data_IF_272213599815
#
_entry.id   IF_272213599815
#
_cell.length_a   1.000
_cell.length_b   1.000
_cell.length_c   1.000
_cell.angle_alpha   90.00
_cell.angle_beta   90.00
_cell.angle_gamma   90.00
#
_symmetry.space_group_name_H-M   'P 1'
#
loop_
_entity.id
_entity.type
_entity.pdbx_description
1 polymer ?
#
# COMPACT_ATOMS: atom_id res chain seq x y z
N UNK A 1 -5.43 -33.65 -4.48
CA UNK A 1 -6.79 -32.81 -3.63
C UNK A 1 -7.41 -31.43 -4.45
N UNK A 2 -8.29 -31.23 -4.92
CA UNK A 2 -9.06 -29.72 -5.78
C UNK A 2 -8.26 -28.28 -4.70
N UNK A 3 -7.84 -27.55 -5.50
CA UNK A 3 -7.85 -26.14 -4.55
C UNK A 3 -8.97 -25.50 -4.24
N UNK A 4 -9.28 -25.66 -2.90
CA UNK A 4 -10.61 -24.73 -2.60
C UNK A 4 -10.90 -22.89 -2.80
N UNK A 5 -11.04 -22.80 -3.90
CA UNK A 5 -11.58 -21.72 -4.42
C UNK A 5 -12.76 -20.97 -3.18
N UNK A 6 -13.09 -20.77 -2.31
CA UNK A 6 -14.11 -19.97 -1.69
C UNK A 6 -14.23 -19.03 -1.42
N UNK A 7 -14.88 -18.11 -2.64
CA UNK A 7 -15.18 -16.75 -2.92
C UNK A 7 -15.72 -15.97 -1.90
N UNK A 8 -15.37 -14.79 -0.85
CA UNK A 8 -15.69 -14.78 0.05
C UNK A 8 -16.92 -13.45 -0.22
N UNK A 9 -18.31 -13.53 0.61
CA UNK A 9 -18.40 -12.00 0.57
C UNK A 9 -17.91 -11.34 1.65
N UNK A 10 -17.61 -10.55 1.33
CA UNK A 10 -16.48 -8.96 2.41
C UNK A 10 -16.90 -7.89 2.99
N UNK A 11 -18.87 -8.26 3.07
CA UNK A 11 -19.56 -7.03 3.55
C UNK A 11 -19.56 -8.24 5.45
N UNK A 12 -19.16 -8.68 5.73
CA UNK A 12 -19.18 -9.12 7.26
C UNK A 12 -17.78 -9.18 7.87
N UNK A 13 -17.22 -8.70 8.44
CA UNK A 13 -15.70 -8.35 9.08
C UNK A 13 -15.88 -9.70 9.78
N UNK A 14 -16.85 -10.68 10.90
CA UNK A 14 -17.27 -12.02 11.38
C UNK A 14 -17.08 -13.21 10.04
N UNK A 15 -17.30 -13.12 8.99
CA UNK A 15 -16.90 -13.79 7.76
C UNK A 15 -15.62 -13.98 7.42
N UNK A 16 -14.88 -12.90 7.90
CA UNK A 16 -13.61 -12.81 7.81
C UNK A 16 -12.36 -13.71 8.64
N UNK A 17 -13.09 -13.98 9.75
CA UNK A 17 -12.80 -14.08 10.92
C UNK A 17 -12.83 -15.40 11.31
N UNK A 18 -13.98 -16.22 10.76
CA UNK A 18 -14.43 -17.29 10.63
C UNK A 18 -13.73 -18.09 9.92
N UNK A 19 -13.22 -17.53 8.58
CA UNK A 19 -12.40 -18.37 6.96
C UNK A 19 -11.14 -18.00 6.90
N UNK A 20 -10.73 -17.65 8.15
CA UNK A 20 -9.21 -17.13 8.51
C UNK A 20 -9.06 -18.55 9.54
N UNK A 21 -9.87 -19.05 10.71
CA UNK A 21 -9.91 -19.79 11.64
C UNK A 21 -10.03 -21.46 10.50
N UNK A 22 -10.92 -21.19 9.83
CA UNK A 22 -11.07 -22.54 9.30
C UNK A 22 -10.15 -23.26 8.37
N UNK A 23 -8.88 -22.43 7.68
CA UNK A 23 -8.01 -22.50 6.64
C UNK A 23 -6.72 -22.72 7.84
N UNK A 24 -6.60 -22.30 8.66
CA UNK A 24 -5.09 -22.73 9.86
C UNK A 24 -5.71 -24.15 10.61
N UNK A 25 -7.12 -23.82 10.50
CA UNK A 25 -7.42 -25.52 11.43
C UNK A 25 -7.35 -26.60 10.83
N UNK A 26 -7.30 -26.11 8.86
CA UNK A 26 -6.94 -27.45 8.53
C UNK A 26 -5.36 -27.29 8.27
N UNK A 27 -4.61 -26.70 7.62
CA UNK A 27 -3.27 -27.10 7.41
C UNK A 27 -2.67 -27.43 9.09
N UNK A 28 -3.13 -27.04 10.06
CA UNK A 28 -2.54 -27.98 11.16
C UNK A 28 -2.75 -29.30 11.33
N UNK A 29 -4.06 -29.93 11.13
CA UNK A 29 -4.47 -31.16 10.73
C UNK A 29 -3.51 -31.61 9.50
N UNK A 30 -3.33 -31.44 8.33
CA UNK A 30 -2.01 -31.83 7.84
C UNK A 30 -1.14 -31.88 8.01
N UNK A 31 -0.20 -31.59 9.26
CA UNK A 31 0.87 -31.72 9.61
C UNK A 31 1.87 -30.52 8.85
N UNK A 32 0.93 -29.49 7.98
CA UNK A 32 1.51 -28.71 7.68
C UNK A 32 2.48 -27.21 8.34
N UNK A 33 3.83 -26.98 8.59
CA UNK A 33 5.05 -25.72 9.15
C UNK A 33 3.84 -24.51 8.81
N UNK A 34 2.95 -24.46 9.97
CA UNK A 34 2.46 -22.95 9.60
C UNK A 34 3.13 -21.77 10.15
N UNK A 35 3.64 -21.17 9.30
CA UNK A 35 4.44 -19.82 9.76
C UNK A 35 4.11 -18.99 11.11
N UNK A 36 4.90 -18.78 11.74
CA UNK A 36 4.55 -18.09 13.13
C UNK A 36 4.25 -16.77 13.23
N UNK A 37 5.14 -16.18 11.83
CA UNK A 37 4.93 -14.61 11.84
C UNK A 37 3.47 -14.09 11.14
N UNK A 38 2.93 -13.46 11.82
CA UNK A 38 1.47 -12.65 11.05
C UNK A 38 2.06 -12.28 9.74
N UNK A 39 1.46 -12.34 8.50
CA UNK A 39 0.77 -12.06 7.63
C UNK A 39 0.35 -10.09 7.31
N UNK A 40 0.74 -9.03 6.66
CA UNK A 40 0.26 -8.08 6.73
C UNK A 40 -0.68 -8.12 5.33
N UNK A 41 -1.89 -7.83 5.13
CA UNK A 41 -3.28 -8.05 3.78
C UNK A 41 -3.85 -6.95 3.94
N UNK A 42 -3.67 -6.71 2.82
CA UNK A 42 -4.53 -5.27 2.40
C UNK A 42 -5.28 -5.37 1.22
N UNK A 43 -6.56 -5.17 1.25
CA UNK A 43 -7.60 -5.26 0.48
C UNK A 43 -8.70 -4.33 -0.26
N UNK A 44 -9.32 -4.12 -0.63
CA UNK A 44 -11.15 -3.44 -0.18
C UNK A 44 -11.75 -3.56 0.91
N UNK A 45 -11.42 -2.26 1.53
CA UNK A 45 -12.38 -2.19 3.10
C UNK A 45 -10.76 -2.33 3.89
N UNK A 46 -10.18 -3.14 3.82
CA UNK A 46 -9.49 -3.35 5.04
C UNK A 46 -8.07 -3.65 4.45
N UNK A 47 -7.05 -3.02 5.89
CA UNK A 47 -5.77 -3.13 6.25
C UNK A 47 -5.24 -3.92 7.51
N UNK A 48 -4.79 -5.04 7.68
CA UNK A 48 -4.48 -5.92 9.10
C UNK A 48 -3.42 -6.94 9.08
N UNK A 49 -3.16 -7.00 10.32
CA UNK A 49 -2.10 -8.31 10.13
C UNK A 49 -3.30 -9.73 10.50
N UNK A 50 -2.84 -10.55 9.70
CA UNK A 50 -3.09 -12.25 9.56
C UNK A 50 -2.41 -13.30 10.84
N UNK A 51 -3.08 -13.48 11.94
CA UNK A 51 -2.17 -14.28 12.40
C UNK A 51 -2.13 -15.83 12.39
N UNK A 52 -1.18 -16.55 11.35
CA UNK A 52 -1.51 -18.09 10.67
C UNK A 52 -2.05 -18.82 11.54
N UNK A 53 -0.98 -18.79 13.13
CA UNK A 53 -1.10 -19.21 14.21
C UNK A 53 -2.77 -19.32 15.18
N UNK A 54 -3.14 -18.30 15.08
CA UNK A 54 -4.01 -18.15 15.77
C UNK A 54 -5.76 -17.86 15.01
N UNK A 55 -5.13 -18.36 13.61
CA UNK A 55 -6.28 -17.55 12.61
C UNK A 55 -6.98 -16.46 12.50
N UNK A 56 -6.71 -15.61 13.76
CA UNK A 56 -6.94 -14.32 13.51
C UNK A 56 -6.58 -13.34 12.96
N UNK A 57 -7.56 -12.07 12.63
CA UNK A 57 -7.23 -10.94 11.96
C UNK A 57 -6.90 -9.76 12.72
N UNK A 58 -5.90 -9.05 12.86
CA UNK A 58 -6.04 -7.61 13.68
C UNK A 58 -6.30 -6.67 12.85
N UNK A 59 -7.39 -6.51 12.61
CA UNK A 59 -7.69 -4.85 12.01
C UNK A 59 -6.44 -3.72 12.41
N UNK A 60 -5.61 -3.07 11.19
CA UNK A 60 -4.97 -1.59 11.43
C UNK A 60 -5.66 -0.67 10.84
N UNK A 61 -6.65 -0.37 9.93
CA UNK A 61 -6.97 0.18 9.21
C UNK A 61 -8.54 0.17 8.65
N UNK A 62 -9.90 0.50 8.42
CA UNK A 62 -10.67 0.11 7.61
C UNK A 62 -11.67 1.09 6.85
N UNK A 63 -12.22 1.33 6.12
CA UNK A 63 -13.68 2.31 5.65
C UNK A 63 -13.20 3.10 4.45
N UNK A 64 -11.58 3.00 4.46
CA UNK A 64 -11.22 4.15 3.59
C UNK A 64 -11.10 4.13 1.86
N UNK A 65 -11.61 2.93 1.48
CA UNK A 65 -11.05 2.67 0.11
C UNK A 65 -10.66 1.14 0.10
N UNK A 66 -8.97 1.40 -0.75
CA UNK A 66 -8.45 0.33 -1.62
C UNK A 66 -7.35 0.60 -0.70
N UNK A 67 -6.94 -0.61 -0.10
CA UNK A 67 -4.89 -0.04 0.31
C UNK A 67 -4.04 -0.87 -0.62
N UNK A 68 -2.71 -0.50 -0.99
CA UNK A 68 -2.18 -0.44 -1.87
C UNK A 68 -0.49 -0.33 -1.30
N UNK A 69 0.51 -0.60 -1.73
CA UNK A 69 1.75 -0.19 -1.66
C UNK A 69 1.82 -0.50 0.14
N UNK A 70 2.44 -0.98 0.62
CA UNK A 70 2.55 -1.44 1.74
C UNK A 70 4.38 -0.86 2.46
N UNK A 71 4.70 0.00 2.79
CA UNK A 71 5.67 0.78 3.23
C UNK A 71 6.08 0.24 4.80
N UNK A 72 7.01 -0.40 5.43
CA UNK A 72 7.13 -0.46 6.44
C UNK A 72 8.42 0.70 7.48
N UNK A 73 7.63 1.03 8.12
CA UNK A 73 8.84 2.10 9.02
C UNK A 73 9.87 1.08 9.88
N UNK A 74 11.13 1.54 9.64
CA UNK A 74 12.43 0.73 10.04
C UNK A 74 12.66 -0.25 8.92
N UNK A 75 14.04 0.30 8.68
CA UNK A 75 14.97 -1.02 7.95
C UNK A 75 14.28 -1.60 6.45
N UNK A 76 14.00 -0.90 5.46
CA UNK A 76 13.79 -1.22 3.82
C UNK A 76 14.82 -1.55 3.12
N UNK A 77 15.04 -2.47 4.06
CA UNK A 77 16.92 -2.64 3.11
C UNK A 77 17.09 -4.18 4.06
N UNK A 78 16.46 -4.62 4.76
CA UNK A 78 17.07 -6.07 5.64
C UNK A 78 16.34 -7.16 5.05
N UNK A 79 17.16 -8.23 4.90
CA UNK A 79 16.34 -9.84 5.52
C UNK A 79 15.87 -10.33 6.83
N UNK A 80 15.36 -9.08 7.81
CA UNK A 80 14.89 -9.27 9.51
C UNK A 80 13.41 -9.07 9.09
N UNK A 81 12.55 -10.06 9.43
CA UNK A 81 11.37 -9.31 9.37
C UNK A 81 10.91 -8.64 10.60
N UNK A 82 11.12 -7.73 10.89
CA UNK A 82 10.66 -7.14 12.30
C UNK A 82 9.75 -6.40 12.02
N UNK A 83 8.43 -6.78 12.19
CA UNK A 83 7.26 -6.44 12.41
C UNK A 83 7.10 -4.57 13.07
N UNK A 84 6.71 -3.79 11.66
CA UNK A 84 7.22 -2.73 12.11
C UNK A 84 6.16 -1.63 13.46
N UNK A 85 6.33 -0.73 13.59
CA UNK A 85 6.08 -0.35 14.80
C UNK A 85 4.87 0.69 13.67
N UNK A 86 5.17 1.20 13.12
CA UNK A 86 4.19 2.15 11.82
C UNK A 86 4.46 1.67 10.68
N UNK A 87 3.24 1.93 9.59
CA UNK A 87 3.76 1.66 8.35
C UNK A 87 3.09 2.83 7.43
N UNK A 88 3.57 2.97 6.71
CA UNK A 88 2.48 3.82 5.24
C UNK A 88 2.23 2.46 4.41
N UNK A 89 0.89 3.23 3.60
CA UNK A 89 0.01 2.28 2.92
C UNK A 89 -0.41 3.66 1.69
N UNK A 90 -0.77 3.23 1.11
CA UNK A 90 -1.51 3.98 -0.32
C UNK A 90 -2.96 3.35 0.08
N UNK A 91 -3.86 4.58 0.54
CA UNK A 91 -5.73 4.69 0.49
C UNK A 91 -5.77 5.50 -0.63
N UNK A 92 -6.77 4.34 -1.59
CA UNK A 92 -7.25 5.09 -2.86
C UNK A 92 -8.45 4.59 -2.53
N UNK A 93 -9.63 5.80 -2.56
CA UNK A 93 -11.13 6.00 -2.45
C UNK A 93 -11.46 4.83 -2.75
N UNK A 94 -12.69 3.83 -2.70
CA UNK A 94 -13.67 3.25 -3.69
C UNK A 94 -14.34 4.19 -4.99
N UNK A 95 -14.49 3.34 -5.74
CA UNK A 95 -15.22 3.50 -7.27
C UNK A 95 -14.67 5.20 -8.27
N UNK A 96 -13.46 5.53 -7.90
CA UNK A 96 -12.44 6.94 -8.44
C UNK A 96 -12.50 5.50 -10.00
N UNK A 97 -13.46 5.80 -10.79
CA UNK A 97 -13.62 4.93 -12.14
C UNK A 97 -12.07 5.84 -13.01
N UNK A 98 -11.46 5.91 -13.85
CA UNK A 98 -10.79 6.53 -15.52
C UNK A 98 -11.01 7.73 -15.43
N UNK A 99 -13.01 8.00 -15.47
CA UNK A 99 -13.36 8.99 -15.32
C UNK A 99 -13.99 10.25 -14.25
N UNK A 100 -13.41 9.58 -13.21
CA UNK A 100 -13.71 10.81 -12.15
C UNK A 100 -13.24 11.83 -12.78
N UNK A 101 -13.43 13.60 -12.22
CA UNK A 101 -13.60 14.65 -12.61
C UNK A 101 -12.60 14.73 -11.23
N UNK A 102 -11.02 15.56 -11.62
CA UNK A 102 -9.85 15.89 -10.51
C UNK A 102 -10.62 16.73 -9.78
N UNK A 103 -11.78 17.26 -10.19
CA UNK A 103 -12.48 18.28 -8.88
C UNK A 103 -13.03 17.20 -7.93
N UNK A 104 -13.56 16.50 -8.30
CA UNK A 104 -14.39 15.53 -7.19
C UNK A 104 -14.70 14.57 -7.02
N UNK A 105 -12.84 13.81 -7.38
CA UNK A 105 -12.21 12.63 -7.01
C UNK A 105 -11.78 12.87 -5.50
N UNK A 106 -12.27 12.19 -4.70
CA UNK A 106 -11.49 11.90 -3.63
C UNK A 106 -10.40 11.38 -3.61
N UNK A 107 -9.34 12.23 -2.82
CA UNK A 107 -7.82 12.03 -2.87
C UNK A 107 -6.97 10.75 -2.72
N UNK A 108 -6.62 10.56 -3.45
CA UNK A 108 -5.58 8.94 -3.17
C UNK A 108 -4.44 9.98 -1.87
N UNK A 109 -4.55 8.89 -0.70
CA UNK A 109 -3.44 8.91 0.33
C UNK A 109 -1.99 7.79 0.31
N UNK A 110 -1.12 8.64 0.97
CA UNK A 110 -0.18 7.99 1.76
C UNK A 110 -0.89 8.02 3.35
N UNK A 111 -1.46 7.10 3.98
CA UNK A 111 -1.96 6.91 5.58
C UNK A 111 -0.05 6.05 6.54
N UNK A 112 0.02 7.06 7.22
CA UNK A 112 0.91 6.39 8.64
C UNK A 112 -0.25 5.71 9.42
N UNK A 113 -0.20 4.47 9.64
CA UNK A 113 -1.00 4.00 10.71
C UNK A 113 0.27 2.94 11.42
N UNK A 114 -0.32 3.26 12.46
CA UNK A 114 0.09 2.12 13.94
C UNK A 114 0.13 1.07 13.55
N UNK A 115 1.30 0.02 13.37
CA UNK A 115 1.14 -1.47 12.52
C UNK A 115 1.54 -2.03 13.82
N UNK A 116 1.84 -1.73 15.11
CA UNK A 116 2.71 -2.50 16.35
C UNK A 116 1.55 -4.11 16.67
N UNK A 117 2.90 -4.90 16.57
CA UNK A 117 2.22 -6.23 16.40
C UNK A 117 0.65 -6.13 17.52
N UNK A 118 -0.01 -7.03 17.70
CA UNK A 118 -1.01 -7.33 18.33
C UNK A 118 -1.88 -8.21 17.78
N UNK A 119 -2.69 -9.47 18.93
CA UNK A 119 -3.43 -10.45 18.23
C UNK A 119 -4.82 -9.95 18.59
N UNK A 120 -4.77 -8.82 19.39
CA UNK A 120 -6.13 -8.77 20.16
C UNK A 120 -6.90 -7.68 18.79
N UNK A 121 -8.06 -8.04 18.61
CA UNK A 121 -9.03 -7.75 17.42
C UNK A 121 -9.81 -6.25 17.97
N UNK A 122 -9.31 -4.96 16.95
CA UNK A 122 -10.08 -3.93 17.61
C UNK A 122 -10.81 -3.85 16.13
N UNK A 123 -11.92 -4.05 16.11
CA UNK A 123 -12.97 -4.50 14.91
C UNK A 123 -13.41 -2.78 15.15
N UNK A 124 -13.80 -2.52 15.95
CA UNK A 124 -14.72 -0.99 15.49
C UNK A 124 -14.03 0.38 15.57
N UNK A 125 -12.99 -0.03 15.48
CA UNK A 125 -12.33 1.64 15.89
C UNK A 125 -10.65 1.45 14.72
N UNK A 126 -10.44 0.67 14.27
CA UNK A 126 -8.98 0.36 13.98
C UNK A 126 -8.20 0.86 14.54
N UNK A 127 -6.86 1.07 14.32
CA UNK A 127 -5.87 1.67 14.64
C UNK A 127 -5.59 3.26 14.65
N UNK A 128 -4.94 3.87 15.46
CA UNK A 128 -5.13 5.02 15.02
C UNK A 128 -4.40 5.71 13.52
N UNK A 129 -4.71 6.20 13.06
CA UNK A 129 -4.32 7.28 11.43
C UNK A 129 -3.42 8.23 12.39
N UNK A 130 -1.79 7.63 12.12
CA UNK A 130 -0.59 9.25 12.23
C UNK A 130 -0.83 9.85 11.79
N UNK A 131 -1.19 9.85 10.05
CA UNK A 131 -0.89 10.90 9.32
C UNK A 131 -1.87 10.53 8.19
N UNK A 132 -2.19 11.60 7.54
CA UNK A 132 -2.43 10.95 6.02
C UNK A 132 -1.73 12.55 4.77
N UNK A 133 -1.22 11.75 4.12
CA UNK A 133 -0.74 12.56 2.96
C UNK A 133 -0.97 12.81 2.12
N UNK A 134 -1.81 13.59 1.26
CA UNK A 134 -2.59 13.28 -0.11
C UNK A 134 -1.26 13.17 -1.04
N UNK A 135 -1.43 12.18 -2.10
CA UNK A 135 -0.72 12.39 -2.98
C UNK A 135 -1.23 12.51 -4.57
N UNK A 136 -0.02 13.33 -5.37
CA UNK A 136 -0.54 13.57 -6.74
C UNK A 136 -1.12 12.86 -7.93
N UNK A 137 -1.03 11.57 -7.30
CA UNK A 137 -1.43 10.62 -8.46
C UNK A 137 -2.58 10.44 -8.30
N UNK A 138 -3.41 9.79 -9.39
CA UNK A 138 -5.12 10.20 -9.98
C UNK A 138 -5.21 8.93 -9.50
N UNK A 139 -4.65 7.63 -10.03
CA UNK A 139 -4.99 6.51 -9.74
C UNK A 139 -3.44 5.20 -9.52
N UNK A 140 -3.37 4.97 -8.89
CA UNK A 140 -2.42 4.00 -8.03
C UNK A 140 -2.93 2.75 -8.09
N UNK A 141 -1.81 1.84 -8.59
CA UNK A 141 -1.92 -0.03 -8.15
C UNK A 141 -0.92 0.27 -7.03
N UNK A 142 0.30 0.75 -6.96
CA UNK A 142 1.29 0.38 -6.03
C UNK A 142 1.96 1.49 -5.77
N UNK A 143 2.33 1.48 -4.42
CA UNK A 143 3.91 2.29 -3.60
C UNK A 143 5.08 1.19 -3.06
N UNK A 144 6.38 1.88 -3.39
CA UNK A 144 7.42 1.38 -2.57
C UNK A 144 8.10 2.24 -1.93
N UNK A 145 9.07 1.50 -0.90
CA UNK A 145 9.07 2.51 0.01
C UNK A 145 10.87 1.77 0.17
N UNK A 146 11.95 2.71 -0.05
CA UNK A 146 13.39 2.30 0.23
C UNK A 146 14.06 3.27 0.80
N UNK A 147 14.94 3.00 2.10
CA UNK A 147 15.24 3.69 2.46
C UNK A 147 14.61 4.96 3.09
N UNK A 148 15.02 6.08 2.59
CA UNK A 148 14.20 7.37 3.43
C UNK A 148 13.15 7.62 2.17
N UNK A 149 12.71 6.97 0.98
CA UNK A 149 12.03 7.61 0.03
C UNK A 149 11.00 6.41 -0.15
N UNK A 150 9.37 6.86 -1.18
CA UNK A 150 8.47 6.41 -1.32
C UNK A 150 8.54 6.75 -2.84
N UNK A 151 8.67 5.78 -3.83
CA UNK A 151 8.11 5.59 -4.89
C UNK A 151 6.49 5.23 -5.41
N UNK A 152 5.78 6.37 -5.56
CA UNK A 152 4.31 5.49 -6.02
C UNK A 152 3.64 6.20 -7.52
N UNK A 153 3.84 4.61 -8.37
CA UNK A 153 2.83 4.57 -9.48
C UNK A 153 1.68 5.70 -9.57
N UNK A 154 1.88 7.25 -10.62
CA UNK A 154 0.12 7.03 -11.14
C UNK A 154 0.05 6.34 -12.59
N UNK A 155 -0.14 4.89 -12.26
CA UNK A 155 -0.74 4.25 -13.16
C UNK A 155 -1.77 4.90 -14.03
N UNK A 156 -2.60 6.08 -13.89
CA UNK A 156 -3.57 6.78 -14.74
C UNK A 156 -2.68 7.60 -15.90
N UNK A 157 -1.36 8.24 -15.32
CA UNK A 157 -0.43 9.06 -16.36
C UNK A 157 0.60 8.58 -16.61
N UNK A 158 1.13 7.05 -15.99
CA UNK A 158 2.69 6.70 -16.80
C UNK A 158 3.77 7.02 -15.82
N UNK A 159 3.59 8.16 -14.86
CA UNK A 159 4.41 8.66 -13.84
C UNK A 159 5.23 8.13 -12.67
N UNK A 160 6.01 8.09 -11.98
CA UNK A 160 6.34 7.66 -11.10
C UNK A 160 6.67 9.11 -9.93
N UNK A 161 6.05 8.33 -8.93
CA UNK A 161 6.00 10.15 -8.27
C UNK A 161 7.37 9.28 -6.60
N UNK A 162 8.02 10.81 -6.58
CA UNK A 162 9.30 9.76 -5.32
C UNK A 162 8.69 11.14 -4.49
N UNK A 163 8.71 10.99 -3.06
CA UNK A 163 8.35 11.18 -1.72
C UNK A 163 9.20 11.32 -0.94
N UNK A 164 10.12 12.10 -0.41
CA UNK A 164 11.10 12.08 0.77
C UNK A 164 10.23 11.70 2.00
N UNK A 165 10.31 10.18 2.75
CA UNK A 165 9.73 10.23 3.99
C UNK A 165 10.00 11.22 5.28
N UNK A 166 11.14 11.52 5.38
CA UNK A 166 11.50 12.33 6.44
C UNK A 166 10.16 13.91 6.03
N UNK A 167 10.06 14.06 5.25
CA UNK A 167 8.97 15.21 4.65
C UNK A 167 7.68 15.05 4.32
N UNK A 168 7.53 13.64 4.62
CA UNK A 168 5.83 13.13 4.70
C UNK A 168 5.78 12.98 6.31
N UNK A 169 6.56 12.62 7.22
CA UNK A 169 6.73 12.44 8.66
C UNK A 169 6.83 13.97 9.02
N UNK A 170 7.21 15.47 8.32
CA UNK A 170 7.56 16.83 8.51
C UNK A 170 5.72 16.76 8.49
N UNK A 171 5.61 16.69 7.61
CA UNK A 171 4.04 17.50 7.19
C UNK A 171 2.96 16.85 8.01
N UNK A 172 3.12 15.48 8.30
CA UNK A 172 2.26 14.49 9.36
C UNK A 172 2.32 15.52 10.53
N UNK A 173 3.10 15.98 11.63
CA UNK A 173 3.36 16.35 12.60
C UNK A 173 2.86 17.65 12.63
N UNK A 174 2.73 18.19 11.68
CA UNK A 174 1.82 19.50 11.69
C UNK A 174 1.01 19.98 12.00
N UNK A 175 -0.27 18.86 12.78
CA UNK A 175 -1.48 19.53 13.21
C UNK A 175 -2.83 19.10 11.95
N UNK A 176 -2.15 18.00 11.34
CA UNK A 176 -3.78 17.71 10.34
C UNK A 176 -4.47 18.44 9.87
N UNK A 177 -3.72 19.27 8.83
CA UNK A 177 -4.06 20.21 7.77
C UNK A 177 -3.53 19.47 6.70
N UNK A 178 -4.62 19.45 5.94
CA UNK A 178 -4.26 18.24 4.46
C UNK A 178 -3.73 19.60 3.62
N UNK A 179 -2.06 19.09 3.13
CA UNK A 179 -1.27 19.75 2.50
C UNK A 179 -1.88 20.28 1.48
N UNK A 180 -2.06 21.82 1.08
CA UNK A 180 -2.85 22.34 -0.28
C UNK A 180 -2.39 21.85 -1.60
N UNK A 181 -3.07 22.05 -2.92
CA UNK A 181 -2.52 21.30 -4.12
C UNK A 181 -0.77 21.70 -4.15
N UNK A 182 -0.59 22.90 -4.58
CA UNK A 182 0.80 23.51 -4.42
C UNK A 182 1.44 22.63 -3.60
N UNK A 183 1.61 22.72 -2.22
CA UNK A 183 2.45 21.65 -0.90
C UNK A 183 2.70 20.55 -1.49
N UNK A 184 1.61 19.97 -2.04
CA UNK A 184 1.59 18.61 -2.52
C UNK A 184 2.69 18.36 -3.68
N UNK A 185 2.36 19.69 -4.59
CA UNK A 185 3.51 19.51 -5.59
C UNK A 185 4.85 19.35 -5.15
N UNK A 186 5.32 20.51 -4.35
CA UNK A 186 6.81 20.81 -3.68
C UNK A 186 7.08 19.84 -3.11
N UNK A 187 5.89 18.66 -2.43
CA UNK A 187 6.42 17.61 -2.02
C UNK A 187 7.18 16.45 -2.70
N UNK A 188 7.18 16.32 -3.69
CA UNK A 188 7.55 15.17 -5.00
C UNK A 188 8.10 15.42 -5.73
N UNK A 189 9.03 14.19 -6.56
CA UNK A 189 9.67 14.36 -7.74
C UNK A 189 9.05 13.78 -9.00
N UNK A 190 8.50 14.18 -10.11
CA UNK A 190 7.96 13.37 -11.10
C UNK A 190 8.73 12.80 -11.85
N UNK A 191 8.76 11.74 -12.25
CA UNK A 191 9.68 10.92 -13.00
C UNK A 191 8.42 10.68 -14.16
N UNK A 192 8.84 11.28 -15.27
CA UNK A 192 7.89 11.14 -16.66
C UNK A 192 8.65 9.63 -17.55
N UNK A 193 8.42 8.52 -17.02
CA UNK A 193 9.15 7.62 -17.45
C UNK A 193 8.13 6.65 -19.04
N UNK A 194 7.06 6.51 -18.66
CA UNK A 194 6.12 5.98 -19.40
C UNK A 194 4.96 7.20 -19.62
N UNK A 195 3.92 6.02 -20.06
CA UNK A 195 2.99 6.76 -21.00
C UNK A 195 1.29 6.04 -20.55
N UNK A 196 0.53 6.65 -20.15
CA UNK A 196 -1.36 6.34 -19.83
C UNK A 196 -1.04 4.78 -20.37
N UNK A 197 -0.41 4.37 -21.96
CA UNK A 197 -1.12 3.44 -21.93
C UNK A 197 0.11 2.19 -21.53
N UNK A 198 1.32 2.70 -20.85
CA UNK A 198 2.32 1.76 -19.95
C UNK A 198 1.71 2.06 -18.64
N UNK A 199 0.69 1.11 -18.02
CA UNK A 199 0.00 0.77 -16.71
C UNK A 199 0.90 0.39 -15.70
N UNK A 200 0.78 0.79 -14.73
CA UNK A 200 2.30 0.49 -13.88
C UNK A 200 1.55 -0.25 -12.41
N UNK A 201 1.88 -1.33 -12.35
CA UNK A 201 1.37 -2.32 -11.92
C UNK A 201 2.11 -2.54 -10.49
N UNK A 202 3.54 -2.37 -10.36
CA UNK A 202 4.27 -2.90 -9.23
C UNK A 202 5.23 -1.68 -9.54
N UNK A 203 6.08 -1.66 -8.21
CA UNK A 203 6.94 -0.61 -8.02
C UNK A 203 8.13 -1.86 -6.89
N UNK A 204 9.47 -2.20 -7.46
CA UNK A 204 10.76 -1.93 -6.84
C UNK A 204 11.73 -1.23 -6.56
N UNK A 205 12.13 -0.47 -5.21
CA UNK A 205 13.50 0.51 -5.36
C UNK A 205 14.82 -0.31 -4.89
N UNK A 206 15.88 0.31 -5.48
CA UNK A 206 16.87 -0.16 -4.77
C UNK A 206 17.33 1.24 -4.26
N UNK A 207 18.87 1.14 -4.20
CA UNK A 207 19.56 2.30 -3.97
C UNK A 207 19.79 3.87 -5.34
N UNK A 208 20.21 2.91 -6.59
CA UNK A 208 20.50 4.06 -7.84
C UNK A 208 19.70 3.95 -8.65
N UNK A 209 18.45 2.68 -8.74
CA UNK A 209 17.72 2.26 -9.36
C UNK A 209 16.06 1.60 -9.34
N UNK A 210 15.05 1.80 -9.66
CA UNK A 210 13.77 0.95 -9.80
C UNK A 210 13.30 0.00 -10.76
N UNK A 211 12.26 -0.78 -10.53
CA UNK A 211 11.57 -1.26 -11.58
C UNK A 211 10.09 -1.36 -11.16
N UNK A 212 9.77 -1.18 -12.08
CA UNK A 212 8.62 -0.97 -13.03
C UNK A 212 8.33 -2.43 -13.45
N UNK A 213 6.91 -2.53 -13.03
CA UNK A 213 6.20 -4.02 -13.80
C UNK A 213 4.94 -3.20 -14.27
N UNK A 214 4.70 -3.29 -15.39
CA UNK A 214 3.90 -2.89 -17.01
C UNK A 214 3.18 -3.65 -17.01
N UNK A 215 1.28 -3.57 -17.27
CA UNK A 215 0.77 -4.81 -17.56
C UNK A 215 -0.73 -4.16 -17.96
N UNK A 216 -1.32 -3.52 -18.99
CA UNK A 216 -2.36 -3.10 -19.72
C UNK A 216 -3.26 -4.07 -20.75
N UNK A 217 -3.54 -5.35 -20.15
CA UNK A 217 -4.42 -6.40 -21.18
C UNK A 217 -3.56 -6.70 -22.21
N UNK A 218 -2.32 -6.51 -22.50
CA UNK A 218 -1.58 -7.66 -22.82
C UNK A 218 -0.40 -8.05 -22.37
N UNK A 219 0.94 -8.19 -22.84
CA UNK A 219 1.94 -9.50 -22.19
C UNK A 219 2.66 -8.15 -20.65
N UNK A 220 2.72 -8.63 -19.94
CA UNK A 220 3.68 -7.86 -19.03
C UNK A 220 4.81 -7.57 -19.36
N UNK A 221 5.35 -6.67 -18.76
CA UNK A 221 6.77 -6.06 -19.43
C UNK A 221 7.48 -5.39 -18.35
N UNK A 222 8.53 -5.85 -17.86
CA UNK A 222 9.61 -5.28 -16.47
C UNK A 222 10.37 -3.99 -17.22
N UNK A 223 10.54 -2.52 -16.43
CA UNK A 223 11.63 -2.19 -17.01
C UNK A 223 12.41 -1.61 -15.63
N UNK A 224 13.53 -2.03 -15.91
CA UNK A 224 14.36 -1.05 -15.17
C UNK A 224 15.21 0.08 -15.27
N UNK A 225 14.75 1.42 -14.51
CA UNK A 225 15.28 2.90 -14.90
C UNK A 225 16.27 3.16 -13.36
N UNK A 226 16.45 4.21 -13.97
CA UNK A 226 17.50 4.76 -12.93
C UNK A 226 16.67 6.29 -12.47
N UNK A 227 17.11 6.53 -11.14
CA UNK A 227 16.02 7.30 -10.40
C UNK A 227 16.18 9.09 -10.29
N UNK A 228 17.65 9.19 -10.56
CA UNK A 228 18.12 10.18 -10.93
C UNK A 228 17.90 11.10 -12.25
N UNK A 229 18.29 10.09 -13.53
CA UNK A 229 18.20 10.57 -14.90
C UNK A 229 16.32 10.91 -15.20
N UNK A 230 15.70 9.85 -14.09
CA UNK A 230 14.18 10.39 -14.61
C UNK A 230 13.76 11.95 -14.06
N UNK A 231 14.36 12.32 -13.21
CA UNK A 231 14.09 13.28 -12.41
C UNK A 231 14.21 14.90 -13.55
N UNK A 232 15.06 14.67 -14.66
CA UNK A 232 15.95 15.87 -14.59
C UNK A 232 15.05 16.41 -16.32
N UNK A 233 14.46 15.44 -16.55
CA UNK A 233 12.88 15.59 -17.98
C UNK A 233 12.13 16.36 -17.89
N UNK A 234 12.17 17.30 -16.81
CA UNK A 234 10.75 18.13 -16.11
C UNK A 234 11.33 19.51 -16.26
N UNK A 235 12.78 20.08 -16.33
CA UNK A 235 13.11 21.28 -16.09
C UNK A 235 13.41 21.87 -17.43
#
# INVERSE_FOLDING_TARGET
GAPVTTALDMSQTQALTRAAAVGSAQARAGGDVVPSAPFLIASHGLLGWYWPVSGKLSVLHSGQGIYYGIVPEGDAGGDNAHMPKSLWVVSRPHNVGSNADAKTARRNFLLKVDASPTEDVHVSEGREELAAVPIASVFTHDAYGYANEVLVADTARGDVLRYALDALDGAASGGGRLPEDDEVKDAHVAMHLFTRKDHINTLLAGDSHALALLHSGGPSRAVLFDKECAAQASA
#
